data_IF_573504430395
#
_entry.id   IF_573504430395
#
_cell.length_a   1.000
_cell.length_b   1.000
_cell.length_c   1.000
_cell.angle_alpha   90.00
_cell.angle_beta   90.00
_cell.angle_gamma   90.00
#
_symmetry.space_group_name_H-M   'P 1'
#
loop_
_entity.id
_entity.type
_entity.pdbx_description
1 polymer ?
#
# COMPACT_ATOMS: atom_id res chain seq x y z
N UNK A 1 -23.08 39.06 42.87
CA UNK A 1 -22.98 37.53 41.80
C UNK A 1 -23.85 37.95 41.09
N UNK A 2 -23.42 38.70 39.68
CA UNK A 2 -24.13 38.72 38.73
C UNK A 2 -24.24 36.92 38.36
N UNK A 3 -25.83 36.99 38.21
CA UNK A 3 -26.38 35.70 37.46
C UNK A 3 -25.90 35.50 35.85
N UNK A 4 -25.04 35.20 35.25
CA UNK A 4 -24.26 34.82 33.76
C UNK A 4 -25.96 33.96 33.38
N UNK A 5 -26.83 35.16 32.56
CA UNK A 5 -27.90 34.47 31.92
C UNK A 5 -27.20 33.60 30.67
N UNK A 6 -27.31 31.91 30.62
CA UNK A 6 -26.91 31.27 30.05
C UNK A 6 -27.72 31.53 29.08
N UNK A 7 -27.26 31.89 27.75
CA UNK A 7 -27.57 32.46 26.50
C UNK A 7 -28.35 30.77 25.75
N UNK A 8 -28.92 31.15 24.73
CA UNK A 8 -28.94 29.90 23.92
C UNK A 8 -28.16 29.30 22.79
N UNK A 9 -27.40 30.62 22.81
CA UNK A 9 -25.54 30.51 21.81
C UNK A 9 -24.97 29.50 22.71
N UNK A 10 -24.60 29.47 24.03
CA UNK A 10 -23.96 28.87 25.03
C UNK A 10 -24.13 27.37 24.98
N UNK A 11 -25.84 27.01 25.11
CA UNK A 11 -25.99 25.63 25.17
C UNK A 11 -26.08 25.09 23.80
N UNK A 12 -26.29 25.97 22.82
CA UNK A 12 -25.91 25.21 21.47
C UNK A 12 -24.55 24.75 20.98
N UNK A 13 -23.47 26.08 21.88
CA UNK A 13 -21.88 25.40 21.78
C UNK A 13 -21.59 24.39 23.01
N UNK A 14 -22.35 24.17 24.00
CA UNK A 14 -22.12 23.25 24.76
C UNK A 14 -22.60 21.63 23.81
N UNK A 15 -23.52 21.87 23.45
CA UNK A 15 -24.04 20.18 22.78
C UNK A 15 -23.43 20.13 21.96
N UNK A 16 -22.72 20.84 20.94
CA UNK A 16 -21.94 20.78 19.89
C UNK A 16 -20.52 20.59 20.09
N UNK A 17 -20.18 20.85 21.10
CA UNK A 17 -18.39 20.60 21.75
C UNK A 17 -18.68 18.98 22.73
N UNK A 18 -20.00 19.02 23.12
CA UNK A 18 -19.66 17.38 23.66
C UNK A 18 -20.39 16.43 22.14
N UNK A 19 -20.73 17.20 20.96
CA UNK A 19 -21.14 16.13 20.20
C UNK A 19 -19.70 15.79 19.50
N UNK A 20 -19.04 16.52 19.31
CA UNK A 20 -17.57 16.91 18.23
C UNK A 20 -16.34 15.84 19.21
N UNK A 21 -16.46 16.29 20.67
CA UNK A 21 -15.25 15.29 21.46
C UNK A 21 -15.95 14.11 21.94
N UNK A 22 -17.16 13.90 21.64
CA UNK A 22 -17.93 12.22 21.85
C UNK A 22 -16.92 11.36 20.61
N UNK A 23 -17.28 12.21 19.46
CA UNK A 23 -17.17 11.71 17.93
C UNK A 23 -15.28 11.50 18.52
N UNK A 24 -14.76 12.25 19.06
CA UNK A 24 -13.22 12.30 18.69
C UNK A 24 -12.77 11.64 19.68
N UNK A 25 -13.48 11.57 20.77
CA UNK A 25 -12.86 10.42 21.83
C UNK A 25 -13.03 8.66 21.14
N UNK A 26 -13.86 8.45 20.54
CA UNK A 26 -14.05 7.45 19.86
C UNK A 26 -12.68 6.93 19.41
N UNK A 27 -12.77 8.26 17.87
CA UNK A 27 -11.46 7.81 16.96
C UNK A 27 -10.61 7.69 17.58
N UNK A 28 -10.07 8.50 18.34
CA UNK A 28 -8.91 8.73 19.09
C UNK A 28 -8.85 7.66 20.11
N UNK A 29 -9.61 6.63 20.58
CA UNK A 29 -9.64 5.63 20.92
C UNK A 29 -9.05 4.23 20.25
N UNK A 30 -9.75 4.68 19.19
CA UNK A 30 -9.76 3.34 18.13
C UNK A 30 -8.29 3.64 17.73
N UNK A 31 -7.64 4.89 17.37
CA UNK A 31 -6.27 5.32 16.95
C UNK A 31 -5.34 4.94 17.93
N UNK A 32 -5.61 4.92 18.79
CA UNK A 32 -4.59 5.02 20.21
C UNK A 32 -4.82 3.02 20.52
N UNK A 33 -5.36 2.21 20.02
CA UNK A 33 -5.79 0.78 20.30
C UNK A 33 -4.53 -0.09 19.85
N UNK A 34 -4.06 -0.11 18.96
CA UNK A 34 -2.64 -0.97 18.34
C UNK A 34 -1.15 0.03 18.99
N UNK A 35 -1.22 0.80 19.87
CA UNK A 35 -0.50 0.86 20.66
C UNK A 35 -0.37 0.78 22.14
N UNK A 36 -1.50 0.91 22.58
CA UNK A 36 -1.92 1.40 24.20
C UNK A 36 -2.50 0.06 24.14
N UNK A 37 -3.20 -0.69 23.63
CA UNK A 37 -4.45 -1.90 24.07
C UNK A 37 -5.60 -1.46 24.91
N UNK A 38 -5.80 -2.04 25.71
CA UNK A 38 -7.01 -1.98 26.01
C UNK A 38 -6.98 -0.19 27.27
N UNK A 39 -5.24 0.19 27.48
CA UNK A 39 -5.22 1.69 27.92
C UNK A 39 -5.81 2.76 27.53
N UNK A 40 -5.90 2.79 25.77
CA UNK A 40 -6.00 3.45 24.93
C UNK A 40 -7.72 4.07 25.61
N UNK A 41 -8.62 3.72 25.84
CA UNK A 41 -9.68 4.03 26.30
C UNK A 41 -9.91 5.43 27.63
N UNK A 42 -8.88 4.74 28.37
CA UNK A 42 -8.51 5.52 29.70
C UNK A 42 -7.69 7.17 28.88
N UNK A 43 -7.19 6.75 28.17
CA UNK A 43 -5.91 7.70 27.22
C UNK A 43 -7.07 8.87 26.96
N UNK A 44 -7.76 7.92 25.86
CA UNK A 44 -8.51 8.84 25.07
C UNK A 44 -9.77 9.81 25.94
N UNK A 45 -10.28 8.76 26.92
CA UNK A 45 -10.80 9.69 28.21
C UNK A 45 -11.02 10.94 28.85
N UNK A 46 -9.14 10.61 29.01
CA UNK A 46 -8.31 12.00 29.57
C UNK A 46 -8.14 12.64 28.60
N UNK A 47 -7.64 12.18 27.58
CA UNK A 47 -8.12 13.78 26.72
C UNK A 47 -8.91 14.65 26.68
N UNK A 48 -9.94 13.93 26.19
CA UNK A 48 -11.40 14.11 26.07
C UNK A 48 -11.51 15.28 26.79
N UNK A 49 -11.63 14.93 28.39
CA UNK A 49 -12.12 15.52 29.12
C UNK A 49 -11.12 16.94 29.08
N UNK A 50 -10.05 16.86 29.64
CA UNK A 50 -9.35 17.99 28.96
C UNK A 50 -9.01 18.94 27.92
N UNK A 51 -9.73 18.52 26.90
CA UNK A 51 -10.23 19.57 25.71
C UNK A 51 -11.54 19.82 26.23
N UNK A 52 -12.49 19.46 26.72
CA UNK A 52 -13.76 19.76 27.05
C UNK A 52 -13.61 20.49 28.21
N UNK A 53 -12.95 20.60 29.20
CA UNK A 53 -12.19 21.83 30.21
C UNK A 53 -11.84 22.61 29.37
N UNK A 54 -10.87 23.02 28.88
CA UNK A 54 -10.00 23.44 28.10
C UNK A 54 -10.60 24.94 27.12
N UNK A 55 -11.98 23.76 26.45
CA UNK A 55 -13.18 24.72 25.62
C UNK A 55 -13.70 26.01 26.57
N UNK A 56 -14.52 25.06 27.63
CA UNK A 56 -15.24 25.54 28.42
C UNK A 56 -14.27 26.72 29.17
N UNK A 57 -12.69 26.57 29.42
CA UNK A 57 -12.10 27.73 30.42
C UNK A 57 -11.84 29.19 28.86
N UNK A 58 -12.02 28.47 27.50
CA UNK A 58 -11.56 29.82 26.91
C UNK A 58 -13.17 30.40 26.13
N UNK A 59 -13.81 29.62 26.52
CA UNK A 59 -15.47 30.67 26.71
C UNK A 59 -15.34 31.69 27.79
N UNK A 60 -15.35 30.77 28.66
CA UNK A 60 -15.00 32.00 29.37
C UNK A 60 -14.24 33.30 29.98
N UNK A 61 -13.14 32.64 29.57
CA UNK A 61 -12.24 34.07 29.21
C UNK A 61 -12.44 35.34 28.18
N UNK A 62 -12.97 34.41 27.42
CA UNK A 62 -13.56 34.99 26.06
C UNK A 62 -14.65 36.03 26.02
N UNK A 63 -15.87 35.51 26.61
CA UNK A 63 -16.91 36.57 26.97
C UNK A 63 -16.71 37.42 28.08
N UNK A 64 -15.44 37.62 28.85
CA UNK A 64 -14.84 38.39 30.14
C UNK A 64 -14.26 39.21 29.19
N UNK A 65 -13.81 39.08 28.11
CA UNK A 65 -12.93 40.03 27.55
C UNK A 65 -11.01 40.09 27.06
N UNK A 66 -11.01 38.69 27.91
CA UNK A 66 -9.80 37.73 28.48
C UNK A 66 -8.55 37.36 27.30
N UNK A 67 -7.08 37.87 27.14
CA UNK A 67 -6.51 36.89 26.54
C UNK A 67 -6.91 35.44 26.37
N UNK A 68 -7.18 34.56 24.92
CA UNK A 68 -7.58 33.70 24.65
C UNK A 68 -6.29 32.52 24.11
N UNK A 69 -5.04 33.41 23.91
CA UNK A 69 -3.48 32.74 23.16
C UNK A 69 -3.25 31.38 24.33
N UNK A 70 -3.29 32.09 25.30
CA UNK A 70 -2.20 31.01 25.80
C UNK A 70 -3.09 30.00 26.31
N UNK A 71 -4.34 29.31 26.19
CA UNK A 71 -5.14 28.82 26.70
C UNK A 71 -5.17 28.30 25.20
N UNK A 72 -5.33 28.48 24.45
CA UNK A 72 -5.76 28.35 22.74
C UNK A 72 -4.13 27.15 22.14
N UNK A 73 -3.00 28.19 22.75
CA UNK A 73 -1.75 26.83 22.40
C UNK A 73 -1.94 25.82 23.39
N UNK A 74 -2.52 25.56 24.62
CA UNK A 74 -2.25 24.52 25.23
C UNK A 74 -3.32 23.48 24.86
N UNK A 75 -4.47 23.89 24.46
CA UNK A 75 -5.71 23.64 23.68
C UNK A 75 -4.89 22.54 22.25
N UNK A 76 -4.03 23.25 21.10
CA UNK A 76 -3.32 23.16 20.19
C UNK A 76 -2.61 22.29 20.47
N UNK A 77 -1.38 21.70 21.81
CA UNK A 77 -0.83 21.03 21.80
C UNK A 77 -1.77 19.66 22.20
N UNK A 78 -3.15 19.55 23.04
CA UNK A 78 -3.64 18.36 23.27
C UNK A 78 -4.49 17.81 22.26
N UNK A 79 -4.41 18.97 21.69
CA UNK A 79 -5.39 18.38 20.15
C UNK A 79 -4.85 18.09 19.17
N UNK A 80 -3.75 18.48 19.02
CA UNK A 80 -2.72 17.37 18.12
C UNK A 80 -2.10 16.19 18.37
N UNK A 81 -2.74 15.65 19.82
CA UNK A 81 -2.27 14.05 19.67
C UNK A 81 -3.57 13.55 19.76
N UNK A 82 -4.87 14.04 19.81
CA UNK A 82 -6.23 13.69 19.31
C UNK A 82 -6.07 13.46 17.61
N UNK A 83 -5.46 14.68 17.04
CA UNK A 83 -6.02 14.87 15.55
C UNK A 83 -4.99 13.76 14.97
N UNK A 84 -3.65 13.32 15.61
CA UNK A 84 -2.90 12.17 15.17
C UNK A 84 -3.49 10.79 15.49
N UNK A 85 -4.32 11.05 16.31
CA UNK A 85 -4.93 9.42 16.76
C UNK A 85 -6.20 9.37 15.63
N UNK A 86 -7.04 10.26 15.33
CA UNK A 86 -8.79 10.29 14.80
C UNK A 86 -7.96 10.67 13.48
N UNK A 87 -7.07 11.20 12.94
CA UNK A 87 -6.55 10.27 11.72
C UNK A 87 -6.07 8.96 11.52
N UNK A 88 -5.36 8.51 11.73
CA UNK A 88 -4.89 7.26 12.09
C UNK A 88 -5.89 6.21 12.03
N UNK A 89 -7.35 6.45 12.76
CA UNK A 89 -8.35 5.96 13.02
C UNK A 89 -8.85 5.80 12.15
N UNK A 90 -9.37 7.26 11.25
CA UNK A 90 -10.23 7.51 9.65
C UNK A 90 -9.48 7.11 8.92
N UNK A 91 -8.03 7.45 8.55
CA UNK A 91 -7.12 7.31 7.42
C UNK A 91 -7.39 5.45 7.34
N UNK A 92 -6.97 4.89 7.97
CA UNK A 92 -7.18 3.48 8.19
C UNK A 92 -8.32 2.88 7.48
N UNK A 93 -9.27 3.05 8.42
CA UNK A 93 -10.70 2.98 7.67
C UNK A 93 -11.09 3.09 6.39
N UNK A 94 -10.89 4.20 6.06
CA UNK A 94 -11.56 4.63 4.85
C UNK A 94 -10.34 4.18 3.31
N UNK A 95 -9.44 3.91 4.01
CA UNK A 95 -8.14 3.63 2.95
C UNK A 95 -7.96 1.45 2.98
N UNK A 96 -8.50 1.22 3.52
CA UNK A 96 -8.33 -0.01 3.90
C UNK A 96 -8.31 -1.08 2.62
N UNK A 97 -9.28 -1.50 2.07
CA UNK A 97 -9.52 -1.59 0.96
C UNK A 97 -8.07 -1.18 -0.14
N UNK A 98 -7.76 0.31 -0.32
CA UNK A 98 -6.70 0.53 -1.54
C UNK A 98 -5.16 0.01 -0.67
N UNK A 99 -5.03 0.41 0.48
CA UNK A 99 -4.25 -0.29 1.43
C UNK A 99 -3.74 -2.07 1.25
N UNK A 100 -4.70 -3.12 1.18
CA UNK A 100 -4.73 -3.80 0.37
C UNK A 100 -4.61 -4.56 -0.60
N UNK A 101 -5.47 -3.64 -2.01
CA UNK A 101 -5.12 -3.87 -3.14
C UNK A 101 -4.00 -3.64 -3.77
N UNK A 102 -3.43 -2.19 -3.02
CA UNK A 102 -1.87 -1.68 -2.95
C UNK A 102 -0.72 -3.15 -2.57
N UNK A 103 -0.85 -3.77 -1.39
CA UNK A 103 -0.32 -4.88 -1.61
C UNK A 103 -0.16 -6.39 -1.64
N UNK A 104 -1.25 -6.56 -2.04
CA UNK A 104 -1.93 -7.85 -3.27
C UNK A 104 -0.73 -7.22 -4.85
N UNK A 105 -0.69 -5.98 -4.76
CA UNK A 105 -0.16 -5.43 -6.70
C UNK A 105 0.78 -5.97 -6.06
N UNK A 106 1.53 -5.25 -4.94
CA UNK A 106 3.01 -5.84 -4.63
C UNK A 106 3.25 -6.78 -4.94
N UNK A 107 2.64 -7.30 -4.30
CA UNK A 107 2.89 -8.87 -4.32
C UNK A 107 3.17 -10.35 -5.42
N UNK A 108 2.25 -9.62 -6.22
CA UNK A 108 2.60 -9.97 -7.51
C UNK A 108 3.94 -9.45 -8.57
N UNK A 109 4.09 -8.70 -8.25
CA UNK A 109 5.13 -7.53 -8.57
C UNK A 109 6.61 -8.30 -7.78
N UNK A 110 6.43 -8.29 -6.69
CA UNK A 110 7.86 -9.49 -6.03
C UNK A 110 7.29 -11.05 -6.11
N UNK A 111 6.89 -11.23 -7.29
CA UNK A 111 6.97 -12.62 -7.53
C UNK A 111 7.21 -12.90 -8.95
N UNK A 112 6.88 -11.84 -9.86
CA UNK A 112 7.88 -11.69 -11.22
C UNK A 112 9.11 -11.18 -10.73
N UNK A 113 9.75 -10.34 -10.10
CA UNK A 113 10.59 -9.97 -9.40
C UNK A 113 11.71 -11.16 -9.42
N UNK A 114 10.98 -12.19 -8.22
CA UNK A 114 11.61 -13.10 -7.94
C UNK A 114 11.79 -14.27 -9.29
N UNK A 115 10.86 -14.62 -10.36
CA UNK A 115 11.11 -15.57 -10.85
C UNK A 115 12.11 -14.77 -11.89
N UNK A 116 11.97 -13.38 -12.21
CA UNK A 116 13.42 -12.85 -12.96
C UNK A 116 14.53 -12.65 -12.67
N UNK A 117 15.11 -12.70 -11.37
CA UNK A 117 16.26 -12.62 -10.67
C UNK A 117 16.61 -13.99 -10.61
N UNK A 118 15.90 -15.03 -10.25
CA UNK A 118 16.09 -16.36 -9.75
C UNK A 118 16.62 -16.52 -11.58
N UNK A 119 15.76 -16.77 -12.29
CA UNK A 119 16.47 -17.03 -14.06
C UNK A 119 17.41 -16.33 -14.28
N UNK A 120 17.87 -15.23 -13.99
CA UNK A 120 18.62 -14.56 -14.36
C UNK A 120 20.00 -14.99 -13.77
N UNK A 121 19.82 -15.51 -13.18
CA UNK A 121 20.91 -16.72 -12.08
C UNK A 121 21.30 -17.71 -12.36
N UNK A 122 20.46 -18.98 -12.97
CA UNK A 122 20.73 -20.10 -13.30
C UNK A 122 21.62 -20.40 -13.89
N UNK A 123 22.15 -21.83 -13.98
CA UNK A 123 23.23 -21.97 -14.64
C UNK A 123 22.74 -22.45 -16.22
N UNK A 124 23.32 -20.98 -17.08
CA UNK A 124 22.88 -21.69 -18.68
C UNK A 124 24.21 -21.86 -19.27
N UNK A 125 23.81 -23.17 -20.12
CA UNK A 125 24.72 -23.34 -21.06
C UNK A 125 25.08 -22.20 -22.10
N UNK A 126 24.03 -21.46 -22.37
CA UNK A 126 23.93 -20.21 -23.10
C UNK A 126 23.37 -19.49 -22.53
N UNK A 127 24.03 -18.18 -22.44
CA UNK A 127 24.26 -17.25 -21.07
C UNK A 127 23.17 -16.77 -21.90
N UNK A 128 23.68 -16.30 -23.14
CA UNK A 128 22.66 -14.65 -23.82
C UNK A 128 21.02 -15.39 -23.61
N UNK A 129 20.01 -14.29 -23.50
CA UNK A 129 18.97 -14.54 -23.32
C UNK A 129 18.30 -14.43 -24.61
N UNK A 130 18.25 -13.63 -25.68
CA UNK A 130 17.68 -13.27 -26.75
C UNK A 130 18.02 -14.84 -27.07
N UNK A 131 19.25 -15.48 -27.51
CA UNK A 131 19.51 -16.93 -28.47
C UNK A 131 19.31 -17.37 -27.25
N UNK A 132 18.60 -17.64 -26.42
CA UNK A 132 17.65 -18.90 -25.48
C UNK A 132 16.38 -18.58 -26.31
N UNK A 133 15.69 -17.44 -26.44
CA UNK A 133 13.93 -17.16 -27.01
C UNK A 133 14.28 -17.59 -28.26
N UNK A 134 15.24 -17.33 -28.94
CA UNK A 134 15.60 -17.76 -30.37
C UNK A 134 15.66 -19.20 -30.79
N UNK A 135 16.36 -19.94 -29.65
CA UNK A 135 16.20 -21.28 -29.83
C UNK A 135 15.01 -21.85 -29.59
N UNK A 136 14.32 -21.46 -28.66
CA UNK A 136 12.54 -21.61 -27.71
C UNK A 136 11.97 -21.45 -29.12
N UNK A 137 11.59 -20.26 -30.03
CA UNK A 137 10.85 -19.79 -31.33
C UNK A 137 11.23 -20.82 -32.08
N UNK A 138 12.46 -21.24 -32.65
CA UNK A 138 12.60 -23.10 -33.05
C UNK A 138 12.88 -24.19 -32.71
N UNK A 139 12.64 -23.98 -31.48
CA UNK A 139 11.78 -25.63 -31.05
C UNK A 139 10.32 -25.47 -31.35
N UNK A 140 9.50 -24.68 -31.22
CA UNK A 140 8.02 -24.70 -31.76
C UNK A 140 8.09 -24.83 -33.00
N UNK A 141 9.13 -24.09 -34.35
CA UNK A 141 8.69 -24.73 -35.66
C UNK A 141 9.36 -25.81 -35.50
N UNK A 142 10.10 -27.22 -34.78
CA UNK A 142 10.55 -28.04 -34.98
C UNK A 142 9.21 -28.69 -34.74
N UNK A 143 8.82 -28.74 -33.29
CA UNK A 143 7.63 -29.71 -33.31
C UNK A 143 5.98 -29.50 -34.04
N UNK A 144 6.23 -28.08 -34.99
CA UNK A 144 5.07 -27.98 -35.62
C UNK A 144 5.26 -29.01 -37.12
N UNK A 145 6.36 -28.55 -37.59
CA UNK A 145 6.88 -29.40 -38.45
C UNK A 145 7.24 -31.09 -38.05
N UNK A 146 7.50 -31.74 -37.08
CA UNK A 146 7.52 -33.15 -36.54
C UNK A 146 6.12 -33.60 -36.86
N UNK A 147 4.87 -32.51 -36.32
CA UNK A 147 3.53 -33.07 -36.05
C UNK A 147 2.85 -32.95 -37.04
N UNK A 148 3.35 -32.22 -38.26
CA UNK A 148 2.52 -31.52 -39.46
C UNK A 148 1.51 -33.14 -40.02
N UNK A 149 0.15 -33.23 -40.05
CA UNK A 149 -0.15 -33.94 -40.48
C UNK A 149 -0.18 -34.58 -41.82
N UNK A 150 0.04 -33.27 -42.79
CA UNK A 150 0.21 -33.42 -44.01
C UNK A 150 1.63 -34.09 -44.04
N UNK A 151 2.67 -33.82 -43.01
CA UNK A 151 4.32 -34.27 -43.63
C UNK A 151 5.13 -35.07 -42.41
N UNK A 152 4.17 -35.99 -41.67
CA UNK A 152 4.80 -36.42 -40.53
C UNK A 152 5.95 -36.93 -40.49
N UNK A 153 6.51 -36.10 -39.49
CA UNK A 153 8.18 -37.03 -39.12
C UNK A 153 9.44 -35.53 -39.38
N UNK A 154 10.49 -36.28 -39.58
CA UNK A 154 11.51 -35.99 -39.70
C UNK A 154 12.21 -35.61 -41.41
N UNK A 155 11.53 -34.61 -41.43
CA UNK A 155 11.84 -34.13 -43.37
C UNK A 155 12.86 -33.59 -43.31
N UNK A 156 13.31 -32.40 -44.44
CA UNK A 156 13.92 -31.98 -44.91
C UNK A 156 14.04 -30.97 -43.87
N UNK A 157 13.18 -30.24 -44.02
CA UNK A 157 12.33 -28.79 -43.12
C UNK A 157 12.90 -28.98 -41.43
N UNK A 158 13.06 -29.90 -40.60
CA UNK A 158 13.14 -30.34 -39.57
C UNK A 158 14.56 -30.51 -39.52
N UNK A 159 15.37 -31.08 -40.32
CA UNK A 159 16.76 -31.13 -40.57
C UNK A 159 17.41 -29.75 -40.54
N UNK A 160 16.82 -29.16 -41.25
CA UNK A 160 17.79 -27.53 -41.32
C UNK A 160 17.11 -26.50 -40.28
N UNK A 161 16.19 -26.71 -39.40
CA UNK A 161 15.88 -26.35 -38.21
C UNK A 161 16.71 -26.91 -36.72
N UNK A 162 16.42 -28.68 -37.45
CA UNK A 162 17.87 -29.12 -36.05
C UNK A 162 19.53 -28.46 -36.44
N UNK A 163 19.67 -28.25 -37.71
CA UNK A 163 21.38 -27.58 -37.87
C UNK A 163 21.19 -26.09 -37.40
N UNK A 164 19.89 -25.19 -37.82
CA UNK A 164 20.11 -24.15 -36.58
C UNK A 164 20.24 -24.21 -35.38
N UNK A 165 19.81 -24.93 -34.80
CA UNK A 165 19.39 -24.97 -33.73
C UNK A 165 20.58 -25.39 -33.10
N UNK A 166 21.84 -26.42 -33.44
CA UNK A 166 23.18 -26.94 -32.83
C UNK A 166 23.80 -25.88 -33.40
N UNK A 167 23.59 -25.03 -34.14
CA UNK A 167 24.88 -23.23 -34.73
C UNK A 167 24.63 -22.77 -33.04
N UNK A 168 23.83 -22.71 -32.91
CA UNK A 168 23.50 -21.36 -31.65
C UNK A 168 23.65 -22.48 -30.31
N UNK A 169 23.37 -23.68 -30.05
CA UNK A 169 24.19 -24.58 -29.24
C UNK A 169 24.95 -24.55 -29.04
N UNK A 170 26.10 -24.62 -30.09
CA UNK A 170 27.49 -24.73 -30.38
C UNK A 170 27.96 -26.41 -30.22
N UNK A 171 26.65 -27.18 -30.81
CA UNK A 171 27.33 -28.88 -30.56
C UNK A 171 25.77 -29.36 -31.11
N UNK A 172 25.54 -30.80 -31.59
CA UNK A 172 25.29 -32.05 -32.38
C UNK A 172 23.86 -31.79 -30.79
N UNK A 173 22.98 -32.46 -31.76
CA UNK A 173 21.85 -32.93 -30.88
C UNK A 173 22.06 -34.49 -31.34
N UNK A 174 21.51 -35.58 -30.33
CA UNK A 174 21.64 -37.15 -30.91
C UNK A 174 20.89 -37.25 -31.73
N UNK A 175 20.71 -37.87 -32.65
CA UNK A 175 19.88 -38.59 -33.77
C UNK A 175 18.62 -39.30 -33.01
N UNK A 176 17.63 -38.62 -32.63
CA UNK A 176 16.02 -39.57 -32.07
C UNK A 176 15.31 -39.84 -33.25
N UNK A 177 14.88 -41.21 -33.12
CA UNK A 177 13.74 -41.68 -34.34
C UNK A 177 12.13 -41.48 -33.29
N UNK A 178 11.24 -42.02 -34.20
CA UNK A 178 10.10 -42.10 -33.59
C UNK A 178 9.56 -43.08 -32.89
N UNK A 179 9.38 -43.35 -31.95
CA UNK A 179 9.03 -45.17 -31.24
C UNK A 179 7.74 -45.54 -31.99
N UNK A 180 6.79 -45.04 -32.63
CA UNK A 180 5.49 -45.35 -33.72
C UNK A 180 5.69 -44.49 -34.81
N UNK A 181 5.18 -45.47 -35.92
CA UNK A 181 4.78 -43.92 -37.24
C UNK A 181 3.45 -43.85 -36.62
N UNK A 182 3.05 -43.33 -35.63
CA UNK A 182 1.75 -42.60 -35.36
C UNK A 182 1.85 -41.08 -35.12
N UNK A 183 0.73 -40.67 -35.33
CA UNK A 183 0.41 -39.01 -35.01
C UNK A 183 1.24 -38.70 -33.85
N UNK A 184 0.83 -39.77 -32.30
CA UNK A 184 1.54 -39.77 -30.95
C UNK A 184 3.07 -40.31 -30.78
N UNK A 185 3.47 -41.08 -31.60
CA UNK A 185 5.01 -41.39 -31.74
C UNK A 185 5.60 -40.29 -32.48
N UNK A 186 5.04 -39.65 -33.13
CA UNK A 186 5.80 -38.25 -34.00
C UNK A 186 5.49 -37.34 -32.75
N UNK A 187 4.57 -36.87 -31.90
CA UNK A 187 4.71 -36.10 -30.94
C UNK A 187 5.55 -35.82 -29.99
N UNK A 188 5.84 -37.49 -29.26
CA UNK A 188 6.42 -37.81 -28.28
C UNK A 188 8.07 -37.09 -29.05
N UNK A 189 8.49 -37.54 -30.54
CA UNK A 189 9.54 -37.57 -30.98
C UNK A 189 10.36 -35.96 -30.83
N UNK A 190 8.80 -35.19 -30.96
CA UNK A 190 8.95 -33.92 -30.82
C UNK A 190 9.29 -33.38 -29.48
N UNK A 191 8.38 -33.94 -28.56
CA UNK A 191 8.55 -33.46 -26.83
C UNK A 191 10.18 -34.26 -26.75
N UNK A 192 10.40 -35.27 -27.56
CA UNK A 192 12.23 -35.65 -26.57
C UNK A 192 12.93 -34.80 -27.36
N UNK A 193 12.72 -34.34 -28.66
CA UNK A 193 13.82 -33.17 -28.83
C UNK A 193 13.93 -32.16 -28.30
N UNK A 194 12.84 -31.52 -28.12
CA UNK A 194 12.50 -30.30 -27.41
C UNK A 194 13.54 -30.75 -25.79
N UNK A 195 13.24 -31.86 -24.84
CA UNK A 195 14.08 -31.94 -23.99
C UNK A 195 15.39 -31.85 -24.39
N UNK A 196 15.67 -32.43 -25.07
CA UNK A 196 17.20 -33.03 -25.04
C UNK A 196 18.05 -31.12 -25.93
N UNK A 197 16.93 -30.23 -26.14
CA UNK A 197 17.68 -28.82 -26.44
C UNK A 197 17.62 -28.21 -25.50
N UNK A 198 16.63 -28.01 -24.25
CA UNK A 198 16.59 -27.59 -23.17
C UNK A 198 17.31 -28.24 -22.18
N UNK A 199 17.76 -29.04 -22.47
CA UNK A 199 18.73 -29.71 -21.27
C UNK A 199 19.99 -29.37 -21.91
N UNK A 200 20.26 -28.79 -23.40
CA UNK A 200 21.75 -28.60 -23.50
C UNK A 200 21.65 -27.30 -23.41
N UNK A 201 20.35 -26.21 -23.28
CA UNK A 201 20.01 -24.92 -23.26
C UNK A 201 20.91 -24.35 -21.71
N UNK A 202 20.19 -25.94 -21.15
CA UNK A 202 20.03 -25.72 -19.32
C UNK A 202 21.08 -25.89 -18.37
N UNK A 203 22.05 -26.26 -18.41
CA UNK A 203 22.64 -26.96 -17.77
C UNK A 203 22.22 -26.68 -16.06
N UNK A 204 21.22 -27.29 -15.75
CA UNK A 204 20.72 -26.82 -14.65
C UNK A 204 20.65 -28.08 -13.99
N UNK A 205 21.12 -28.03 -12.83
CA UNK A 205 20.68 -29.18 -11.50
C UNK A 205 19.34 -29.41 -11.35
N UNK A 206 19.10 -31.12 -10.92
CA UNK A 206 17.14 -30.96 -10.68
C UNK A 206 16.64 -29.98 -9.70
N UNK A 207 18.09 -29.74 -9.01
CA UNK A 207 16.66 -28.55 -7.37
C UNK A 207 16.54 -27.66 -8.36
N UNK A 208 17.25 -26.94 -9.22
CA UNK A 208 17.03 -25.78 -9.95
C UNK A 208 16.06 -25.66 -10.59
N UNK A 209 16.35 -26.67 -11.66
CA UNK A 209 15.11 -27.22 -12.55
C UNK A 209 13.10 -27.18 -11.63
N UNK A 210 13.69 -27.92 -10.88
CA UNK A 210 12.46 -27.97 -10.06
C UNK A 210 12.16 -26.45 -9.05
N UNK A 211 12.98 -25.73 -8.84
CA UNK A 211 12.84 -24.19 -7.86
C UNK A 211 12.57 -23.32 -9.36
N UNK A 212 12.82 -23.05 -10.50
CA UNK A 212 12.60 -22.69 -11.49
C UNK A 212 10.91 -23.20 -11.44
N UNK A 213 10.48 -24.45 -12.20
CA UNK A 213 8.84 -24.90 -12.08
C UNK A 213 8.19 -24.04 -11.12
N UNK A 214 9.14 -24.23 -9.87
CA UNK A 214 7.83 -23.92 -8.48
C UNK A 214 7.55 -22.83 -8.41
N UNK A 215 8.94 -21.60 -8.79
CA UNK A 215 8.75 -20.19 -8.83
C UNK A 215 7.26 -19.80 -9.74
N UNK A 216 7.51 -20.66 -11.17
CA UNK A 216 6.80 -19.91 -11.97
C UNK A 216 5.34 -20.28 -12.17
N UNK A 217 4.93 -21.53 -11.53
CA UNK A 217 4.04 -22.06 -11.21
C UNK A 217 3.11 -21.40 -10.09
N UNK A 218 4.07 -20.81 -9.16
CA UNK A 218 3.71 -19.73 -8.36
C UNK A 218 3.51 -18.36 -8.64
N UNK A 219 4.21 -17.82 -9.37
CA UNK A 219 3.85 -16.54 -10.29
C UNK A 219 2.57 -16.56 -11.17
N UNK A 220 2.17 -17.61 -11.58
CA UNK A 220 0.66 -18.06 -12.70
C UNK A 220 -0.44 -18.10 -11.77
N UNK A 221 0.18 -18.67 -10.18
CA UNK A 221 -1.44 -19.00 -9.41
C UNK A 221 -1.77 -17.75 -8.80
N UNK A 222 -0.68 -17.12 -7.62
CA UNK A 222 -0.72 -16.02 -6.83
C UNK A 222 -1.03 -14.69 -8.23
N UNK A 223 -0.82 -14.47 -9.39
CA UNK A 223 -0.87 -13.53 -10.16
C UNK A 223 -2.78 -13.62 -10.47
N UNK A 224 -3.03 -14.69 -10.98
CA UNK A 224 -4.45 -15.25 -10.91
C UNK A 224 -5.09 -15.07 -9.88
N UNK A 225 -5.00 -15.74 -8.87
CA UNK A 225 -5.78 -15.64 -7.47
C UNK A 225 -5.75 -14.16 -6.94
N UNK A 226 -4.56 -12.94 -6.97
CA UNK A 226 -4.61 -12.24 -6.75
C UNK A 226 -5.48 -11.07 -7.72
N UNK A 227 -5.63 -11.34 -8.99
CA UNK A 227 -6.28 -10.66 -9.95
C UNK A 227 -7.81 -10.97 -9.84
N UNK A 228 -8.31 -12.40 -9.50
CA UNK A 228 -9.55 -12.69 -9.32
C UNK A 228 -10.15 -12.21 -7.76
N UNK A 229 -9.41 -11.75 -6.56
CA UNK A 229 -9.74 -11.13 -5.79
C UNK A 229 -9.81 -9.91 -5.97
N UNK A 230 -9.29 -9.39 -6.48
CA UNK A 230 -9.17 -7.49 -7.03
C UNK A 230 -10.29 -7.29 -7.82
N UNK A 231 -11.47 -8.36 -8.43
CA UNK A 231 -12.40 -7.86 -9.05
C UNK A 231 -13.49 -8.20 -7.80
N UNK A 232 -13.41 -8.67 -6.95
CA UNK A 232 -14.34 -8.73 -5.81
C UNK A 232 -15.24 -7.53 -5.32
N UNK A 233 -16.52 -7.01 -4.79
CA UNK A 233 -16.32 -6.17 -4.03
C UNK A 233 -15.96 -5.55 -2.77
N UNK A 234 -15.22 -3.98 -2.51
CA UNK A 234 -14.75 -3.68 -1.69
C UNK A 234 -14.69 -4.43 0.07
N UNK A 235 -16.31 -5.25 0.48
CA UNK A 235 -16.12 -5.24 1.28
C UNK A 235 -15.76 -6.86 1.49
N UNK A 236 -15.44 -7.97 0.22
CA UNK A 236 -14.99 -9.17 0.34
C UNK A 236 -13.67 -8.98 0.43
N UNK A 237 -12.79 -7.81 -0.82
CA UNK A 237 -11.47 -7.98 -0.29
C UNK A 237 -11.28 -7.49 0.99
N UNK A 238 -11.66 -6.71 1.52
CA UNK A 238 -11.47 -6.27 3.03
C UNK A 238 -11.20 -7.92 3.91
N UNK A 239 -12.68 -8.78 3.67
CA UNK A 239 -12.60 -9.83 4.24
C UNK A 239 -11.92 -10.94 4.15
N UNK A 240 -11.13 -11.14 2.50
CA UNK A 240 -10.09 -12.15 2.36
C UNK A 240 -8.85 -11.42 2.27
N UNK A 241 -8.96 -10.05 1.86
CA UNK A 241 -7.23 -9.91 1.74
C UNK A 241 -5.97 -10.46 2.62
N UNK A 242 -6.44 -10.02 4.19
CA UNK A 242 -5.27 -10.35 5.03
C UNK A 242 -4.78 -12.02 4.81
N UNK A 243 -6.12 -12.59 4.64
CA UNK A 243 -5.58 -14.22 4.60
C UNK A 243 -4.54 -14.56 3.17
N UNK A 244 -5.16 -13.96 2.33
CA UNK A 244 -4.55 -13.95 0.69
C UNK A 244 -3.08 -13.44 0.33
N UNK A 245 -3.28 -12.45 1.60
CA UNK A 245 -1.33 -11.93 1.79
C UNK A 245 -0.47 -12.45 2.81
N UNK A 246 -1.14 -12.81 3.70
CA UNK A 246 -0.52 -14.06 4.65
C UNK A 246 0.04 -15.29 3.60
N UNK A 247 -0.85 -15.94 3.36
CA UNK A 247 -0.24 -17.18 2.35
C UNK A 247 0.57 -16.81 1.70
N UNK A 248 0.61 -15.62 0.36
CA UNK A 248 1.32 -15.62 -0.60
C UNK A 248 2.53 -15.16 -0.16
N UNK A 249 2.61 -14.46 1.17
CA UNK A 249 3.76 -14.27 1.17
C UNK A 249 5.05 -15.04 2.06
N UNK A 250 3.96 -16.08 2.49
CA UNK A 250 4.44 -17.68 3.13
C UNK A 250 5.13 -17.91 1.74
N UNK A 251 4.41 -18.27 0.96
CA UNK A 251 4.67 -18.89 -0.21
C UNK A 251 6.62 -18.31 -0.63
N UNK A 252 5.90 -17.21 -0.71
CA UNK A 252 6.90 -15.97 -1.14
C UNK A 252 8.33 -16.42 -0.93
N UNK A 253 7.99 -16.39 0.66
CA UNK A 253 9.71 -16.43 1.61
C UNK A 253 9.86 -17.77 1.34
N UNK A 254 9.20 -18.95 1.33
CA UNK A 254 9.38 -20.38 1.19
C UNK A 254 10.15 -20.17 -0.25
N UNK A 255 10.03 -19.80 -0.78
CA UNK A 255 10.53 -20.35 -2.62
C UNK A 255 11.67 -19.17 -2.63
N UNK A 256 11.70 -17.92 -1.65
CA UNK A 256 13.14 -16.84 -1.89
C UNK A 256 14.17 -17.47 -1.09
N UNK A 257 13.77 -18.22 -0.04
CA UNK A 257 15.16 -18.60 0.74
C UNK A 257 15.70 -20.37 0.15
N UNK A 258 14.39 -21.19 -0.36
CA UNK A 258 14.80 -21.95 -0.94
C UNK A 258 15.46 -21.58 -2.46
N UNK A 259 15.53 -20.48 -3.07
CA UNK A 259 16.52 -20.26 -3.95
C UNK A 259 17.97 -19.64 -3.46
N UNK A 260 17.69 -18.98 -2.75
CA UNK A 260 18.93 -18.36 -1.85
C UNK A 260 19.90 -19.72 -1.64
N UNK A 261 19.66 -20.94 -0.97
CA UNK A 261 20.11 -21.89 -0.52
C UNK A 261 20.62 -22.61 -1.68
N UNK A 262 19.42 -23.16 -2.60
CA UNK A 262 20.14 -23.64 -4.14
C UNK A 262 21.49 -22.88 -4.86
N UNK A 263 21.14 -21.56 -5.09
CA UNK A 263 22.25 -20.96 -5.85
C UNK A 263 23.45 -20.25 -5.10
N UNK A 264 22.81 -19.96 -3.78
CA UNK A 264 24.11 -19.96 -3.07
C UNK A 264 24.09 -18.98 -2.61
N UNK A 265 24.81 -18.08 -1.78
CA UNK A 265 24.71 -17.01 -1.29
C UNK A 265 25.68 -15.75 -2.69
N UNK A 266 26.28 -15.97 -2.59
CA UNK A 266 27.72 -15.77 -3.61
C UNK A 266 26.80 -15.02 -5.10
N UNK A 267 25.56 -15.85 -5.23
CA UNK A 267 24.82 -15.58 -6.95
C UNK A 267 23.31 -15.06 -6.78
N UNK A 268 23.08 -15.49 -5.53
CA UNK A 268 21.69 -14.98 -5.15
C UNK A 268 21.51 -14.60 -3.41
N UNK A 269 21.12 -13.27 -2.83
CA UNK A 269 20.63 -12.84 -1.81
C UNK A 269 19.35 -12.59 -1.65
N UNK A 270 18.60 -13.17 -0.87
CA UNK A 270 17.22 -12.94 -0.32
C UNK A 270 16.94 -12.26 0.70
N UNK A 271 15.96 -11.53 0.76
CA UNK A 271 15.53 -10.56 2.65
C UNK A 271 14.11 -11.40 2.57
N UNK A 272 13.63 -12.20 3.37
CA UNK A 272 12.13 -12.20 3.76
C UNK A 272 11.71 -10.86 3.70
N UNK A 273 10.23 -10.92 3.00
CA UNK A 273 9.22 -9.70 2.89
C UNK A 273 8.03 -10.14 3.97
N UNK A 274 7.84 -8.93 4.99
CA UNK A 274 6.55 -9.00 6.07
C UNK A 274 5.49 -8.36 5.04
N UNK A 275 4.58 -8.65 5.45
CA UNK A 275 3.28 -8.25 5.36
C UNK A 275 2.88 -6.93 5.87
N UNK A 276 2.72 -5.67 4.96
CA UNK A 276 2.83 -4.28 5.59
C UNK A 276 1.64 -3.78 6.15
N UNK A 277 0.35 -4.61 5.98
CA UNK A 277 -1.06 -4.70 6.31
C UNK A 277 -1.07 -4.94 7.78
N UNK A 278 -0.15 -5.86 8.50
CA UNK A 278 -0.10 -6.09 9.62
C UNK A 278 0.74 -4.71 10.97
N UNK A 279 0.64 -3.81 9.87
CA UNK A 279 1.45 -2.99 10.63
C UNK A 279 0.23 -1.36 10.04
N UNK A 280 -1.22 -1.95 9.50
CA UNK A 280 -1.96 -1.50 9.29
C UNK A 280 -3.14 -0.82 10.63
N UNK A 281 -2.94 0.21 10.86
CA UNK A 281 -3.27 0.79 12.57
C UNK A 281 -2.76 1.06 13.22
N UNK A 282 -0.89 1.22 12.58
CA UNK A 282 -0.04 1.77 13.66
C UNK A 282 0.06 3.74 13.10
N UNK A 283 0.45 4.48 13.65
CA UNK A 283 0.17 5.70 13.30
C UNK A 283 1.37 6.21 12.14
N UNK A 284 2.54 5.46 12.47
CA UNK A 284 3.88 5.56 11.81
C UNK A 284 3.19 4.99 10.28
N UNK A 285 2.53 3.96 9.85
CA UNK A 285 1.87 3.53 8.33
C UNK A 285 0.82 4.13 8.04
N UNK A 286 -0.36 4.73 8.65
CA UNK A 286 -1.31 5.75 8.03
C UNK A 286 -0.89 7.03 7.74
N UNK A 287 0.42 7.42 8.47
CA UNK A 287 1.16 8.70 7.84
C UNK A 287 2.05 8.55 6.82
N UNK A 288 2.66 7.62 6.53
CA UNK A 288 3.44 7.13 5.35
C UNK A 288 3.16 6.75 4.76
N UNK A 289 2.14 5.95 4.31
CA UNK A 289 0.87 5.37 3.02
C UNK A 289 -0.15 7.09 2.46
N UNK A 290 -0.46 8.01 3.75
CA UNK A 290 -0.65 9.15 2.85
C UNK A 290 -0.06 10.05 2.41
N UNK A 291 1.41 9.81 2.97
CA UNK A 291 2.37 10.68 2.23
C UNK A 291 2.69 10.77 1.12
N UNK A 292 3.10 8.70 0.88
CA UNK A 292 3.12 8.36 -0.46
C UNK A 292 2.23 8.66 -1.74
N UNK A 293 0.77 8.24 -0.95
CA UNK A 293 -0.12 7.92 -1.81
C UNK A 293 -1.41 9.40 -1.63
N UNK A 294 -0.85 10.70 -1.58
CA UNK A 294 -1.98 11.65 -1.39
C UNK A 294 -2.81 12.05 -2.14
N UNK A 295 -3.79 11.77 -2.06
CA UNK A 295 -5.24 12.07 -2.98
C UNK A 295 -6.13 12.79 -2.37
N UNK A 296 -7.58 12.51 -2.99
CA UNK A 296 -8.39 13.28 -2.72
C UNK A 296 -9.03 12.57 -1.17
N UNK A 297 -8.81 11.72 -1.07
CA UNK A 297 -9.84 10.90 -0.02
C UNK A 297 -8.80 11.07 1.52
N UNK A 298 -7.44 10.99 1.04
CA UNK A 298 -6.44 11.46 2.35
C UNK A 298 -6.52 12.81 2.40
N UNK A 299 -7.01 13.34 1.90
CA UNK A 299 -7.33 15.07 1.95
C UNK A 299 -8.20 15.31 2.74
N UNK A 300 -9.77 14.59 2.05
CA UNK A 300 -10.77 14.84 2.73
C UNK A 300 -10.88 14.12 4.56
N UNK A 301 -10.64 12.41 4.59
CA UNK A 301 -9.64 12.61 5.89
C UNK A 301 -9.27 13.46 6.23
N UNK A 302 -8.08 14.22 5.87
CA UNK A 302 -7.02 15.12 7.05
C UNK A 302 -8.44 16.35 7.41
N UNK A 303 -9.12 17.04 6.10
CA UNK A 303 -9.77 17.75 6.78
C UNK A 303 -11.42 17.63 7.61
N UNK A 304 -11.86 16.53 7.42
CA UNK A 304 -12.54 15.69 8.66
C UNK A 304 -11.62 15.99 10.19
N UNK A 305 -10.83 15.52 10.12
CA UNK A 305 -9.83 15.45 11.75
C UNK A 305 -9.65 16.90 12.29
N UNK A 306 -9.47 17.56 10.77
CA UNK A 306 -8.82 19.33 11.27
C UNK A 306 -10.41 19.59 11.88
N UNK A 307 -11.25 20.00 11.19
CA UNK A 307 -12.77 19.86 11.70
C UNK A 307 -13.06 19.52 12.91
N UNK A 308 -12.89 18.25 12.82
CA UNK A 308 -13.21 17.26 14.35
C UNK A 308 -12.58 18.03 15.57
N UNK A 309 -11.08 18.29 15.57
CA UNK A 309 -10.34 18.39 16.73
C UNK A 309 -10.01 19.71 16.47
N UNK A 310 -10.30 20.90 15.59
CA UNK A 310 -10.09 22.34 15.92
C UNK A 310 -11.40 22.95 15.21
N UNK A 311 -12.56 22.13 15.20
CA UNK A 311 -13.69 23.14 14.71
C UNK A 311 -14.43 24.05 15.95
N UNK A 312 -14.56 23.27 16.62
CA UNK A 312 -15.33 23.95 17.89
C UNK A 312 -14.07 25.06 18.45
N UNK A 313 -13.23 24.94 17.96
CA UNK A 313 -11.95 25.84 19.25
C UNK A 313 -12.05 27.16 18.15
N UNK A 314 -12.28 26.47 16.95
CA UNK A 314 -12.44 28.37 15.77
C UNK A 314 -13.62 28.81 15.96
N UNK A 315 -14.72 28.32 16.50
CA UNK A 315 -16.23 28.68 16.58
C UNK A 315 -15.66 29.54 17.66
N UNK A 316 -15.86 28.93 18.82
CA UNK A 316 -15.46 29.98 20.34
C UNK A 316 -14.53 30.74 19.70
N UNK A 317 -13.42 30.75 19.26
CA UNK A 317 -12.80 32.40 18.94
C UNK A 317 -12.95 33.20 18.08
N UNK A 318 -13.52 32.90 16.81
CA UNK A 318 -14.60 33.68 16.00
C UNK A 318 -15.84 34.53 16.36
N UNK A 319 -15.92 34.03 17.84
CA UNK A 319 -17.25 34.40 18.40
C UNK A 319 -16.85 36.01 18.78
N UNK A 320 -18.03 36.78 18.58
CA UNK A 320 -17.92 37.88 19.10
C UNK A 320 -17.57 37.91 20.95
N UNK A 321 -17.13 39.04 21.45
CA UNK A 321 -17.04 39.18 22.63
C UNK A 321 -18.34 40.16 23.44
N UNK A 322 -18.51 40.12 24.24
CA UNK A 322 -20.00 40.47 24.72
C UNK A 322 -19.71 42.14 24.84
N UNK A 323 -20.61 42.80 24.19
CA UNK A 323 -20.39 44.42 24.12
C UNK A 323 -20.87 44.57 25.91
N UNK A 324 -21.05 44.05 26.69
CA UNK A 324 -21.19 45.01 27.96
C UNK A 324 -20.09 45.07 28.33
N UNK A 325 -18.96 44.30 28.19
CA UNK A 325 -17.51 44.59 28.94
C UNK A 325 -16.97 45.85 27.49
N UNK A 326 -17.25 47.17 27.22
CA UNK A 326 -16.74 48.01 26.67
C UNK A 326 -16.29 49.06 27.31
N UNK A 327 -14.90 48.84 27.91
CA UNK A 327 -14.39 50.01 28.47
C UNK A 327 -13.34 50.38 26.92
N UNK A 328 -13.53 51.32 26.13
CA UNK A 328 -13.04 51.32 25.21
C UNK A 328 -11.99 52.27 25.53
N UNK A 329 -11.22 51.70 25.63
CA UNK A 329 -9.68 52.80 25.61
C UNK A 329 -9.24 53.14 23.87
N UNK A 330 -9.98 53.91 23.60
CA UNK A 330 -10.05 54.46 22.15
C UNK A 330 -8.50 54.60 22.21
N UNK A 331 -7.46 53.82 21.45
CA UNK A 331 -6.03 54.26 20.67
C UNK A 331 -6.12 54.68 19.30
N UNK A 332 -6.75 55.59 18.79
CA UNK A 332 -6.81 56.41 17.77
C UNK A 332 -7.10 57.75 17.92
N UNK A 333 -6.34 58.41 18.70
CA UNK A 333 -6.30 59.96 18.88
C UNK A 333 -5.23 61.06 18.12
N UNK A 334 -5.40 60.66 16.40
CA UNK A 334 -4.72 61.12 15.37
C UNK A 334 -4.98 62.74 15.65
N UNK A 335 -4.71 63.50 16.18
CA UNK A 335 -4.69 64.63 16.16
C UNK A 335 -4.10 65.26 14.55
N UNK A 336 -5.08 65.37 13.37
CA UNK A 336 -4.89 66.76 12.37
C UNK A 336 -5.65 67.28 12.61
N UNK A 337 -4.53 68.36 12.93
CA UNK A 337 -4.85 69.79 13.43
C UNK A 337 -4.94 70.24 11.63
N UNK A 338 -5.85 70.27 10.40
CA UNK A 338 -6.11 70.80 9.51
C UNK A 338 -6.03 72.60 9.59
N UNK A 339 -5.43 73.68 9.00
CA UNK A 339 -5.21 75.04 9.44
C UNK A 339 -6.51 75.35 8.35
N UNK A 340 -7.17 75.59 8.33
CA UNK A 340 -8.09 76.50 7.62
C UNK A 340 -7.54 77.56 6.84
N UNK A 341 -7.03 78.31 6.06
CA UNK A 341 -7.07 79.84 6.28
C UNK A 341 -8.53 80.30 5.35
N UNK A 342 -9.27 81.34 5.88
CA UNK A 342 -10.11 82.18 4.86
C UNK A 342 -9.98 83.77 5.09
N UNK A 343 -9.64 83.91 4.37
CA UNK A 343 -9.27 85.48 3.66
C UNK A 343 -10.16 86.42 3.54
N UNK A 344 -10.36 87.94 3.65
CA UNK A 344 -11.10 88.83 3.90
C UNK A 344 -12.65 88.56 4.67
#
# INVERSE_FOLDING_TARGET
MEKQLFTVTDLFLALLAVLLISVSFYQTWLGLDQIFGGSSVIIALVLSLILLFLLWQLRLVRLRGGSTTGLGWIYFFFAAFCFVANFNALYTRFMRTDIFTTELREINQKFNDLETDVEAKLNYSVTDPRTRQEIVGEINGLRMQITDPKNQGKGEQSNIIIARIEKKLGGKLTPLTPISNTPQGYADLADRYEQQIIQKIENLSPDEKKLKLDINNAVLKWNKDIQSLLLLSQSEIDDMAQGQIDKSLTEYNKLGNRAHTILGADKFKFSSSLSKTQEVGKIGYAFDHALKNFGMFAFVVLAGCVLLDFGILIIILLMPTDPRNGNTGSVIGTKRVGKTLITK
#
